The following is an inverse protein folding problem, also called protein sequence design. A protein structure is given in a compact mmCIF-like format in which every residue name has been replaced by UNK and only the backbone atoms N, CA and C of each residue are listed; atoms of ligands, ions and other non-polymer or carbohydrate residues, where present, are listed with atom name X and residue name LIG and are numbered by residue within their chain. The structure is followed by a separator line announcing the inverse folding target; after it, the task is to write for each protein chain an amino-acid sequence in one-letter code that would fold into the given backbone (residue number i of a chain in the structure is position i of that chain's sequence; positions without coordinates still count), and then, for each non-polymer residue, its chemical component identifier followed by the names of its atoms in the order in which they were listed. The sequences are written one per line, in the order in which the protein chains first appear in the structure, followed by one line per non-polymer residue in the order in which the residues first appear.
data_IF_190428761575
#
_entry.id   IF_190428761575
#
_cell.length_a   1.000
_cell.length_b   1.000
_cell.length_c   1.000
_cell.angle_alpha   90.00
_cell.angle_beta   90.00
_cell.angle_gamma   90.00
#
_symmetry.space_group_name_H-M   'P 1'
#
loop_
_entity.id
_entity.type
_entity.pdbx_description
1 polymer ?
#
# COMPACT_ATOMS: atom_id res chain seq x y z
N UNK A 1 -25.86 -37.83 -33.49
CA UNK A 1 -24.55 -37.37 -32.46
C UNK A 1 -23.45 -36.52 -32.34
N UNK A 2 -22.82 -36.91 -34.55
CA UNK A 2 -21.72 -36.36 -34.25
C UNK A 2 -22.43 -34.92 -34.74
N UNK A 3 -22.46 -34.59 -35.32
CA UNK A 3 -23.37 -32.91 -35.79
C UNK A 3 -23.55 -32.46 -34.56
N UNK A 4 -24.13 -32.58 -33.18
CA UNK A 4 -24.14 -31.89 -32.42
C UNK A 4 -23.25 -31.56 -31.59
N UNK A 5 -21.88 -32.48 -31.42
CA UNK A 5 -20.76 -32.17 -30.98
C UNK A 5 -19.79 -30.98 -31.91
N UNK A 6 -20.02 -30.94 -32.72
CA UNK A 6 -19.15 -30.27 -33.15
C UNK A 6 -19.64 -28.74 -33.14
N UNK A 7 -21.12 -28.72 -33.49
CA UNK A 7 -21.53 -27.26 -32.65
C UNK A 7 -21.71 -27.14 -31.21
N UNK A 8 -21.34 -27.87 -30.38
CA UNK A 8 -20.63 -27.44 -29.24
C UNK A 8 -19.55 -27.14 -28.86
N UNK A 9 -18.93 -27.75 -29.82
CA UNK A 9 -17.05 -27.39 -29.75
C UNK A 9 -17.20 -25.85 -30.30
N UNK A 10 -17.87 -25.40 -31.98
CA UNK A 10 -17.49 -24.42 -32.50
C UNK A 10 -17.97 -22.92 -31.73
N UNK A 11 -19.21 -23.54 -30.67
CA UNK A 11 -19.85 -22.14 -29.87
C UNK A 11 -18.73 -22.29 -28.70
N UNK A 12 -18.01 -23.25 -27.84
CA UNK A 12 -17.05 -23.41 -27.15
C UNK A 12 -15.64 -22.59 -27.37
N UNK A 13 -15.46 -22.47 -28.55
CA UNK A 13 -14.34 -21.74 -29.86
C UNK A 13 -14.69 -20.33 -29.88
N UNK A 14 -15.31 -19.78 -29.91
CA UNK A 14 -15.94 -18.65 -29.34
C UNK A 14 -16.39 -17.91 -28.18
N UNK A 15 -16.70 -18.83 -27.18
CA UNK A 15 -16.76 -18.58 -26.11
C UNK A 15 -14.89 -18.00 -25.28
N UNK A 16 -14.24 -18.88 -25.70
CA UNK A 16 -12.75 -19.23 -25.40
C UNK A 16 -11.76 -18.45 -26.33
N UNK A 17 -12.22 -17.05 -27.25
CA UNK A 17 -11.40 -16.23 -27.48
C UNK A 17 -10.38 -15.48 -27.01
N UNK A 18 -9.59 -16.22 -26.13
CA UNK A 18 -8.75 -15.57 -25.69
C UNK A 18 -7.64 -14.98 -26.04
N UNK A 19 -8.15 -13.56 -26.34
CA UNK A 19 -7.30 -12.52 -27.41
C UNK A 19 -5.53 -12.56 -26.81
N UNK A 20 -5.13 -12.81 -27.41
CA UNK A 20 -3.30 -12.82 -27.52
C UNK A 20 -2.60 -11.70 -27.06
N UNK A 21 -2.00 -11.57 -25.74
CA UNK A 21 -1.20 -10.21 -25.62
C UNK A 21 -0.35 -10.71 -25.47
N UNK A 22 1.08 -10.09 -26.32
CA UNK A 22 2.54 -10.34 -26.71
C UNK A 22 3.19 -9.00 -26.42
N UNK A 23 4.20 -8.93 -25.53
CA UNK A 23 5.07 -8.25 -25.21
C UNK A 23 6.64 -8.58 -25.58
N UNK A 24 6.89 -7.58 -27.11
CA UNK A 24 8.48 -8.41 -27.28
C UNK A 24 9.08 -6.73 -27.50
N UNK A 25 9.86 -6.53 -26.98
CA UNK A 25 11.11 -5.38 -27.14
C UNK A 25 10.64 -3.87 -26.69
N UNK A 26 9.66 -3.76 -26.03
CA UNK A 26 8.99 -2.53 -25.63
C UNK A 26 7.52 -2.48 -26.32
N UNK A 27 7.32 -3.65 -27.68
CA UNK A 27 6.03 -3.08 -28.70
C UNK A 27 4.73 -4.49 -27.90
N UNK A 28 3.57 -3.82 -27.44
CA UNK A 28 2.56 -4.49 -27.64
C UNK A 28 1.69 -4.95 -28.63
N UNK A 29 1.82 -6.06 -28.66
CA UNK A 29 1.35 -7.28 -29.83
C UNK A 29 0.28 -7.63 -29.53
N UNK A 30 -1.05 -7.79 -30.19
CA UNK A 30 -2.69 -8.07 -30.18
C UNK A 30 -3.07 -8.78 -31.12
N UNK A 31 -3.03 -10.27 -31.21
CA UNK A 31 -2.95 -11.32 -32.40
C UNK A 31 -2.00 -11.33 -33.62
N UNK A 32 -0.87 -11.13 -33.35
CA UNK A 32 0.35 -10.38 -34.52
C UNK A 32 0.05 -9.08 -34.72
N UNK A 33 -0.71 -8.11 -34.40
CA UNK A 33 -0.73 -6.61 -35.02
C UNK A 33 -0.06 -5.64 -34.33
N UNK A 34 0.90 -5.31 -34.39
CA UNK A 34 1.64 -4.10 -32.97
C UNK A 34 0.35 -3.35 -33.06
N UNK A 35 -0.04 -2.67 -32.03
CA UNK A 35 -0.71 -1.75 -31.82
C UNK A 35 -0.41 -0.51 -30.44
N UNK A 36 0.51 -1.11 -30.11
CA UNK A 36 1.38 0.80 -29.38
C UNK A 36 2.58 0.15 -28.87
N UNK A 37 3.37 1.32 -28.28
CA UNK A 37 5.06 0.45 -28.17
C UNK A 37 4.95 1.16 -26.14
N UNK A 38 4.92 0.48 -25.43
CA UNK A 38 5.89 0.59 -24.11
C UNK A 38 6.86 0.93 -23.67
N UNK A 39 7.77 1.79 -22.49
CA UNK A 39 9.37 2.02 -22.05
C UNK A 39 8.85 2.27 -20.79
N UNK A 40 9.62 1.66 -19.98
CA UNK A 40 10.01 1.89 -18.47
C UNK A 40 11.09 2.61 -17.82
N UNK A 41 10.88 3.98 -17.33
CA UNK A 41 11.85 4.38 -16.51
C UNK A 41 11.13 4.68 -15.04
N UNK A 42 11.87 3.58 -14.08
CA UNK A 42 11.91 3.39 -12.47
C UNK A 42 10.44 3.05 -12.22
N UNK A 43 9.92 1.91 -12.77
CA UNK A 43 8.61 1.55 -11.99
C UNK A 43 7.77 2.30 -12.96
N UNK A 44 7.77 3.32 -13.79
CA UNK A 44 6.97 3.99 -14.60
C UNK A 44 6.94 3.44 -16.43
N UNK A 45 5.21 3.25 -16.40
CA UNK A 45 5.56 2.32 -17.85
C UNK A 45 4.48 3.54 -18.50
N UNK A 46 5.56 4.54 -19.50
CA UNK A 46 5.18 5.32 -20.74
C UNK A 46 4.72 4.25 -22.34
N UNK A 47 3.16 4.14 -22.18
CA UNK A 47 2.58 3.87 -23.33
C UNK A 47 2.53 5.09 -24.04
N UNK A 48 3.18 4.65 -25.40
CA UNK A 48 3.01 5.44 -26.54
C UNK A 48 2.00 5.13 -27.60
N UNK A 49 1.80 5.50 -28.38
CA UNK A 49 1.48 4.80 -29.77
C UNK A 49 3.20 4.56 -30.59
N UNK A 50 2.57 4.29 -32.04
CA UNK A 50 3.78 3.60 -33.03
C UNK A 50 4.74 4.36 -33.50
N UNK A 51 3.96 5.82 -33.40
CA UNK A 51 4.77 7.15 -33.89
C UNK A 51 5.90 7.37 -32.68
N UNK A 52 5.51 7.23 -31.44
CA UNK A 52 6.48 7.12 -30.27
C UNK A 52 5.75 8.19 -29.46
N UNK A 53 4.56 9.09 -29.97
CA UNK A 53 3.98 10.21 -28.88
C UNK A 53 3.15 9.30 -27.53
N UNK A 54 3.80 9.75 -26.69
CA UNK A 54 3.56 9.35 -24.92
C UNK A 54 1.95 9.68 -24.98
N UNK A 55 1.14 8.98 -24.48
CA UNK A 55 -0.16 9.21 -24.39
C UNK A 55 -0.28 9.50 -22.78
N UNK A 56 -0.03 7.99 -22.15
CA UNK A 56 -0.34 7.74 -20.67
C UNK A 56 0.87 7.31 -20.04
N UNK A 57 0.43 7.12 -18.41
CA UNK A 57 1.64 6.44 -17.59
C UNK A 57 0.98 5.56 -16.68
N UNK A 58 1.73 4.15 -16.56
CA UNK A 58 1.20 3.31 -15.75
C UNK A 58 2.52 3.04 -14.67
N UNK A 59 1.95 3.90 -13.15
CA UNK A 59 2.97 3.15 -12.15
C UNK A 59 2.63 2.26 -11.50
N UNK A 60 3.48 1.34 -10.86
CA UNK A 60 3.43 0.09 -9.73
C UNK A 60 3.21 0.69 -8.55
N UNK A 61 2.28 0.85 -7.91
CA UNK A 61 2.56 0.80 -6.08
C UNK A 61 2.34 0.06 -5.24
N UNK A 62 3.28 -0.29 -4.61
CA UNK A 62 3.29 -1.67 -3.70
C UNK A 62 3.59 -1.03 -1.83
N UNK A 63 2.43 -0.95 -1.41
CA UNK A 63 2.56 -0.21 0.00
C UNK A 63 2.46 -1.27 1.04
N UNK A 64 3.12 -1.01 1.53
CA UNK A 64 2.81 -1.85 3.15
C UNK A 64 1.56 -0.35 3.86
N UNK A 65 0.54 -1.32 4.39
CA UNK A 65 -0.38 -0.04 5.16
C UNK A 65 -0.04 -0.49 6.71
N UNK A 66 -0.24 -1.41 7.19
CA UNK A 66 -0.01 -1.87 8.47
C UNK A 66 0.48 -3.37 8.84
N UNK A 67 1.62 -3.52 9.45
CA UNK A 67 1.88 -4.54 9.46
C UNK A 67 2.52 -5.93 8.22
N UNK A 68 2.02 -6.57 8.12
CA UNK A 68 2.18 -7.51 6.89
C UNK A 68 1.06 -7.49 6.10
N UNK A 69 0.26 -6.36 5.81
CA UNK A 69 -1.02 -5.97 5.14
C UNK A 69 -0.33 -5.21 3.95
N UNK A 70 0.08 -6.01 2.72
CA UNK A 70 0.23 -5.14 2.10
C UNK A 70 -0.54 -4.74 0.48
N UNK A 71 -1.01 -3.57 -0.03
CA UNK A 71 -1.68 -3.27 -1.23
C UNK A 71 -0.85 -2.39 -2.41
N UNK A 72 -1.17 -3.27 -3.68
CA UNK A 72 -0.90 -3.44 -4.40
C UNK A 72 -1.63 -2.83 -5.70
N UNK A 73 -1.77 -1.80 -6.49
CA UNK A 73 -1.99 -1.61 -7.61
C UNK A 73 -1.43 -0.54 -8.25
N UNK A 74 -2.05 0.04 -9.47
CA UNK A 74 -1.58 0.89 -10.50
C UNK A 74 -2.28 1.90 -10.32
N UNK A 75 -1.22 3.34 -10.60
CA UNK A 75 -1.59 4.96 -10.81
C UNK A 75 -1.62 4.88 -12.33
N UNK A 76 -2.18 5.20 -12.97
CA UNK A 76 -2.68 5.92 -14.39
C UNK A 76 -2.91 6.97 -14.76
N UNK A 77 -1.93 7.68 -15.33
CA UNK A 77 -1.63 9.24 -15.20
C UNK A 77 -1.81 9.46 -16.71
N UNK A 78 -2.41 10.43 -16.81
CA UNK A 78 -2.16 11.14 -18.13
C UNK A 78 -1.27 12.27 -18.87
N UNK A 79 -0.31 12.28 -20.14
CA UNK A 79 1.03 12.91 -20.28
C UNK A 79 0.19 14.04 -20.44
N UNK A 80 -0.58 14.66 -21.02
CA UNK A 80 -1.27 16.01 -21.52
C UNK A 80 -2.08 16.36 -20.65
N UNK A 81 -1.97 15.65 -19.70
CA UNK A 81 -3.29 16.37 -18.22
C UNK A 81 -2.92 15.45 -17.04
N UNK A 82 -1.79 16.21 -16.38
CA UNK A 82 -0.91 15.50 -15.65
C UNK A 82 -1.90 16.17 -14.10
N UNK A 83 -2.99 16.56 -13.97
CA UNK A 83 -3.69 16.91 -12.49
C UNK A 83 -4.54 15.66 -12.36
N UNK A 84 -4.83 14.81 -13.19
CA UNK A 84 -5.74 13.55 -13.14
C UNK A 84 -4.96 12.71 -12.81
N UNK A 85 -4.70 11.63 -11.00
CA UNK A 85 -4.01 9.90 -11.44
C UNK A 85 -5.54 9.44 -11.10
N UNK A 86 -5.46 8.72 -12.12
CA UNK A 86 -6.60 7.25 -11.09
C UNK A 86 -5.67 6.09 -10.78
N UNK A 87 -6.58 5.68 -9.46
CA UNK A 87 -5.82 4.76 -8.44
C UNK A 87 -6.70 3.56 -8.85
N UNK A 88 -6.38 2.37 -9.64
CA UNK A 88 -6.66 1.04 -10.13
C UNK A 88 -6.49 -0.18 -9.53
N UNK A 89 -7.13 -1.48 -9.62
CA UNK A 89 -6.78 -2.59 -9.47
C UNK A 89 -6.02 -3.51 -10.95
N UNK A 90 -5.08 -3.72 -10.94
CA UNK A 90 -4.27 -4.62 -12.24
C UNK A 90 -4.62 -5.78 -11.94
N UNK A 91 -4.67 -6.53 -13.34
CA UNK A 91 -4.64 -7.90 -12.93
C UNK A 91 -3.52 -8.33 -14.11
N UNK A 92 -2.67 -9.26 -13.22
CA UNK A 92 -2.01 -10.10 -13.52
C UNK A 92 -1.87 -11.61 -14.63
N UNK A 93 -1.37 -11.61 -15.98
CA UNK A 93 -2.06 -12.63 -17.09
C UNK A 93 -0.90 -13.42 -15.85
N UNK A 94 -0.22 -14.16 -15.31
CA UNK A 94 0.62 -15.15 -14.41
C UNK A 94 1.06 -14.40 -13.28
N UNK A 95 1.44 -15.81 -12.05
CA UNK A 95 2.13 -15.12 -10.82
C UNK A 95 3.63 -14.73 -11.31
N UNK A 96 4.15 -15.11 -12.34
CA UNK A 96 5.41 -14.79 -13.06
C UNK A 96 5.65 -14.05 -13.82
N UNK A 97 4.38 -13.12 -14.22
CA UNK A 97 4.50 -12.07 -15.59
C UNK A 97 4.89 -11.01 -14.85
N UNK A 98 5.95 -10.49 -15.15
CA UNK A 98 7.06 -9.03 -15.06
C UNK A 98 5.73 -8.22 -15.21
N UNK A 99 6.04 -6.73 -14.08
CA UNK A 99 5.03 -5.46 -14.06
C UNK A 99 4.34 -4.96 -15.37
N UNK A 100 5.56 -4.85 -16.71
CA UNK A 100 5.61 -4.40 -18.14
C UNK A 100 4.25 -5.58 -18.33
N UNK A 101 4.37 -6.28 -18.44
CA UNK A 101 3.24 -7.39 -19.06
C UNK A 101 1.97 -7.55 -17.95
N UNK A 102 2.26 -7.39 -17.05
CA UNK A 102 0.85 -6.85 -16.63
C UNK A 102 0.01 -5.89 -16.54
N UNK A 103 1.22 -4.63 -16.71
CA UNK A 103 0.57 -3.50 -17.05
C UNK A 103 -0.30 -3.29 -18.43
N UNK A 104 0.30 -4.03 -19.28
CA UNK A 104 -0.26 -4.26 -20.87
C UNK A 104 -1.44 -4.88 -20.82
N UNK A 105 -1.66 -6.26 -20.22
CA UNK A 105 -2.45 -6.83 -20.06
C UNK A 105 -3.37 -6.22 -19.38
N UNK A 106 -3.37 -5.54 -18.40
CA UNK A 106 -4.47 -4.27 -17.47
C UNK A 106 -5.08 -3.49 -18.65
N UNK A 107 -4.07 -2.69 -19.36
CA UNK A 107 -4.84 -1.83 -20.40
C UNK A 107 -5.32 -2.75 -21.90
N UNK A 108 -5.45 -3.60 -21.95
CA UNK A 108 -5.71 -4.24 -22.65
C UNK A 108 -6.93 -4.95 -22.84
N UNK A 109 -7.07 -5.79 -21.26
CA UNK A 109 -7.92 -6.72 -20.99
C UNK A 109 -9.44 -5.92 -19.98
N UNK A 110 -8.08 -5.36 -19.09
CA UNK A 110 -9.19 -4.73 -17.60
C UNK A 110 -10.02 -3.43 -18.58
N UNK A 111 -9.01 -2.78 -18.65
CA UNK A 111 -9.38 -1.33 -19.11
C UNK A 111 -10.17 -0.70 -20.63
N UNK A 112 -9.40 -1.83 -21.61
CA UNK A 112 -9.75 -1.88 -22.88
C UNK A 112 -9.52 -0.47 -23.67
N UNK A 113 -8.18 -0.14 -23.07
CA UNK A 113 -7.59 1.19 -23.64
C UNK A 113 -6.73 0.96 -24.49
N UNK A 114 -6.57 0.08 -24.86
CA UNK A 114 -6.04 -0.59 -25.89
C UNK A 114 -6.28 -2.04 -26.88
N UNK A 115 -6.10 -1.35 -28.11
CA UNK A 115 -7.17 -2.31 -29.10
C UNK A 115 -6.70 -2.89 -30.26
N UNK A 116 -7.24 -3.31 -30.98
CA UNK A 116 -6.41 -4.06 -31.94
C UNK A 116 -5.90 -2.46 -33.21
N UNK A 117 -6.52 -1.36 -33.32
CA UNK A 117 -6.44 -0.15 -33.88
C UNK A 117 -5.55 0.56 -32.83
N UNK A 118 -5.19 0.46 -31.74
CA UNK A 118 -3.83 1.25 -30.75
C UNK A 118 -4.29 1.43 -29.38
N UNK A 119 -3.97 2.36 -29.36
CA UNK A 119 -4.25 3.56 -28.13
C UNK A 119 -6.09 4.13 -27.88
N UNK A 120 -6.58 3.29 -27.80
CA UNK A 120 -8.47 3.77 -27.10
C UNK A 120 -8.70 5.14 -27.04
N UNK A 121 -8.06 6.52 -27.80
CA UNK A 121 -8.50 7.58 -26.20
C UNK A 121 -9.41 7.68 -26.00
N UNK A 122 -10.84 7.46 -26.88
CA UNK A 122 -12.11 7.42 -26.13
C UNK A 122 -12.27 6.97 -25.02
N UNK A 123 -11.58 5.55 -25.00
CA UNK A 123 -12.63 4.91 -23.47
C UNK A 123 -11.21 5.33 -22.78
N UNK A 124 -9.95 5.70 -22.46
CA UNK A 124 -9.23 6.69 -21.74
C UNK A 124 -9.93 7.75 -21.53
N UNK A 125 -10.64 8.61 -22.25
CA UNK A 125 -11.36 9.76 -21.57
C UNK A 125 -12.36 9.01 -20.71
N UNK A 126 -13.11 8.30 -21.04
CA UNK A 126 -14.33 7.48 -20.47
C UNK A 126 -13.73 7.27 -19.08
N UNK A 127 -12.91 5.99 -18.99
CA UNK A 127 -12.11 6.00 -17.97
C UNK A 127 -11.99 6.67 -16.81
N UNK A 128 -11.41 7.96 -17.28
CA UNK A 128 -11.29 9.69 -16.66
C UNK A 128 -12.44 9.95 -16.25
N UNK A 129 -13.37 10.16 -16.82
CA UNK A 129 -14.59 10.92 -16.69
C UNK A 129 -15.27 10.06 -15.44
N UNK A 130 -15.52 8.67 -15.56
CA UNK A 130 -16.24 7.70 -14.50
C UNK A 130 -15.14 6.88 -13.81
N UNK A 131 -14.32 7.44 -13.27
CA UNK A 131 -12.89 6.74 -12.11
C UNK A 131 -13.88 5.89 -11.42
N UNK A 132 -13.50 4.62 -11.85
CA UNK A 132 -13.91 3.14 -11.16
C UNK A 132 -13.34 3.27 -9.48
N UNK A 133 -14.16 2.93 -8.53
CA UNK A 133 -13.43 2.91 -7.07
C UNK A 133 -13.17 1.13 -7.23
N UNK A 134 -11.96 1.33 -6.56
CA UNK A 134 -10.58 0.12 -6.41
C UNK A 134 -11.77 -1.07 -5.27
N UNK A 135 -11.55 -2.30 -5.26
CA UNK A 135 -11.96 -3.26 -5.13
C UNK A 135 -11.54 -3.61 -3.79
N UNK A 136 -11.54 -2.84 -2.69
CA UNK A 136 -10.37 -3.60 -1.86
C UNK A 136 -11.08 -4.69 -0.76
N UNK A 137 -10.25 -5.79 -0.28
CA UNK A 137 -10.90 -6.64 0.56
C UNK A 137 -11.11 -6.63 1.52
N UNK A 138 -11.40 -7.49 2.62
CA UNK A 138 -11.85 -6.82 3.94
C UNK A 138 -10.59 -6.69 4.52
N UNK A 139 -9.65 -7.56 4.54
CA UNK A 139 -8.30 -7.71 5.49
C UNK A 139 -7.96 -5.81 5.18
N UNK A 140 -7.12 -5.78 3.93
CA UNK A 140 -7.21 -4.39 2.93
C UNK A 140 -8.06 -2.89 3.63
N UNK A 141 -9.27 -3.42 3.87
CA UNK A 141 -9.87 -2.05 4.06
C UNK A 141 -10.21 -1.87 5.86
N UNK A 142 -9.54 -3.22 6.65
CA UNK A 142 -9.51 -3.43 7.74
C UNK A 142 -8.60 -2.89 8.50
N UNK A 143 -6.98 -3.26 7.16
CA UNK A 143 -5.75 -2.49 7.98
C UNK A 143 -5.68 -1.23 7.29
N UNK A 144 -6.44 0.14 6.36
CA UNK A 144 -6.68 1.03 6.44
C UNK A 144 -7.24 2.12 7.26
N UNK A 145 -8.44 1.47 8.01
CA UNK A 145 -9.07 2.00 9.25
C UNK A 145 -7.88 1.96 10.28
N UNK A 146 -7.07 0.90 10.31
CA UNK A 146 -6.42 0.54 11.47
C UNK A 146 -5.39 1.45 11.65
N UNK A 147 -4.82 1.99 9.87
CA UNK A 147 -3.79 2.54 9.70
C UNK A 147 -4.16 4.44 9.92
N UNK A 148 -5.03 4.58 9.93
CA UNK A 148 -6.39 5.98 9.79
C UNK A 148 -6.35 6.08 11.17
N UNK A 149 -6.63 5.08 12.34
CA UNK A 149 -6.50 5.22 13.57
C UNK A 149 -5.52 5.76 14.47
N UNK A 150 -4.55 5.29 14.00
CA UNK A 150 -2.88 5.27 14.44
C UNK A 150 -2.78 6.39 14.13
N UNK A 151 -2.81 6.62 12.67
CA UNK A 151 -2.51 8.32 12.17
C UNK A 151 -2.78 9.57 13.39
N UNK A 152 -4.11 9.82 13.16
CA UNK A 152 -4.98 10.39 14.51
C UNK A 152 -4.45 10.22 15.97
N UNK A 153 -3.51 9.37 16.28
CA UNK A 153 -2.72 9.32 17.28
C UNK A 153 -1.70 10.21 17.29
N UNK A 154 -1.09 10.43 16.37
CA UNK A 154 0.36 10.75 15.76
C UNK A 154 1.21 10.88 16.76
N UNK A 155 1.59 9.77 16.80
CA UNK A 155 2.77 9.00 17.71
C UNK A 155 4.43 9.64 17.12
N UNK A 156 4.64 9.72 18.57
CA UNK A 156 6.13 9.81 18.55
C UNK A 156 6.83 9.89 19.62
N UNK A 157 7.98 9.37 19.25
CA UNK A 157 8.76 8.93 20.63
C UNK A 157 10.17 10.14 20.86
N UNK A 158 10.44 10.52 21.74
CA UNK A 158 11.59 11.69 21.76
C UNK A 158 13.06 10.69 21.94
N UNK A 159 13.95 11.27 21.94
CA UNK A 159 15.76 11.08 22.77
C UNK A 159 15.48 10.56 23.94
N UNK A 160 14.67 10.24 24.73
CA UNK A 160 14.60 10.41 25.71
C UNK A 160 13.80 8.68 26.55
N UNK A 161 12.95 8.54 25.47
CA UNK A 161 12.31 7.44 25.76
C UNK A 161 10.74 7.58 25.78
N UNK A 162 10.07 8.80 26.24
CA UNK A 162 8.89 9.18 26.35
C UNK A 162 8.46 8.73 24.81
N UNK A 163 7.06 8.31 25.04
CA UNK A 163 6.11 8.16 23.95
C UNK A 163 5.39 9.53 24.08
N UNK A 164 5.01 10.14 22.94
CA UNK A 164 4.06 11.43 22.84
C UNK A 164 2.48 11.05 21.95
N UNK A 165 1.47 11.39 22.71
CA UNK A 165 0.35 11.33 21.29
C UNK A 165 0.14 12.51 21.38
N UNK A 166 -0.05 13.61 20.12
CA UNK A 166 -0.02 14.66 19.74
C UNK A 166 0.64 15.76 20.54
N UNK A 167 2.11 15.16 20.60
CA UNK A 167 2.83 16.06 21.38
C UNK A 167 2.63 16.21 23.06
N UNK A 168 1.81 15.10 23.59
CA UNK A 168 1.67 15.10 24.94
C UNK A 168 1.97 13.60 25.46
N UNK A 169 2.63 13.75 26.36
CA UNK A 169 3.59 12.41 27.15
C UNK A 169 2.43 11.74 27.31
N UNK A 170 2.37 10.43 26.98
CA UNK A 170 1.50 8.98 27.12
C UNK A 170 1.86 7.66 27.67
N UNK A 171 3.17 7.68 28.13
CA UNK A 171 3.93 6.52 28.43
C UNK A 171 5.17 6.97 27.97
N UNK A 172 6.24 5.35 28.04
CA UNK A 172 7.71 5.83 28.24
C UNK A 172 7.92 4.50 27.92
N UNK A 173 9.29 4.00 27.03
CA UNK A 173 9.89 3.11 27.27
C UNK A 173 11.49 3.01 28.21
N UNK A 174 11.84 1.59 28.61
CA UNK A 174 12.52 1.03 29.83
C UNK A 174 13.49 0.44 28.87
N UNK A 175 14.42 -0.09 29.28
CA UNK A 175 15.63 -1.04 28.84
C UNK A 175 16.10 -0.27 27.41
N UNK A 176 16.27 1.06 27.16
CA UNK A 176 16.37 1.35 26.65
C UNK A 176 18.44 1.08 26.24
N UNK A 177 18.47 0.59 24.65
CA UNK A 177 20.11 0.87 24.79
C UNK A 177 20.90 2.04 24.33
N UNK A 178 22.17 1.90 24.67
CA UNK A 178 22.82 3.00 25.13
C UNK A 178 22.65 3.62 23.27
N UNK A 179 22.97 3.26 22.66
CA UNK A 179 22.83 3.73 21.13
C UNK A 179 21.01 4.49 21.00
N UNK A 180 20.34 4.53 21.82
CA UNK A 180 18.95 5.03 21.82
C UNK A 180 19.33 6.80 21.82
N UNK A 181 18.58 7.26 20.99
CA UNK A 181 18.65 8.87 20.50
C UNK A 181 19.41 9.19 19.35
N UNK A 182 20.52 8.17 19.14
CA UNK A 182 20.98 8.18 18.32
C UNK A 182 20.52 7.43 16.78
N UNK A 183 19.89 6.48 16.99
CA UNK A 183 19.19 5.77 16.30
C UNK A 183 17.72 5.57 16.64
N UNK A 184 16.82 5.59 15.54
CA UNK A 184 15.57 5.28 15.80
C UNK A 184 15.00 4.33 15.86
N UNK A 185 15.86 3.15 15.31
CA UNK A 185 15.55 1.74 14.77
C UNK A 185 16.48 0.95 15.97
N UNK A 186 15.39 -0.35 16.32
CA UNK A 186 16.37 -1.42 17.30
C UNK A 186 17.13 -1.89 16.73
N UNK A 187 18.51 -1.94 16.56
CA UNK A 187 19.26 -2.83 16.08
C UNK A 187 19.40 -4.12 16.79
N UNK A 188 19.97 -5.13 16.09
CA UNK A 188 20.11 -7.12 16.83
C UNK A 188 21.30 -6.87 17.51
N UNK A 189 21.60 -5.72 18.12
CA UNK A 189 22.52 -5.69 19.22
C UNK A 189 22.19 -4.90 20.49
N UNK A 190 20.47 -5.24 20.41
CA UNK A 190 19.68 -4.61 21.71
C UNK A 190 19.36 -6.34 22.15
N UNK A 191 20.39 -6.81 23.58
CA UNK A 191 19.78 -7.92 23.95
C UNK A 191 19.03 -7.89 25.06
N UNK A 192 18.19 -6.89 25.56
CA UNK A 192 17.52 -6.36 26.71
C UNK A 192 16.05 -6.06 26.06
N UNK A 193 14.95 -7.13 26.75
CA UNK A 193 13.69 -6.68 26.05
C UNK A 193 13.36 -5.41 26.68
N UNK A 194 12.69 -4.53 25.99
CA UNK A 194 12.68 -2.64 25.86
C UNK A 194 10.61 -3.18 26.10
N UNK A 195 10.55 -2.59 27.76
CA UNK A 195 9.49 -2.34 28.20
C UNK A 195 8.59 -0.95 27.94
N UNK A 196 7.40 -1.26 27.92
CA UNK A 196 6.59 -0.20 27.55
C UNK A 196 5.53 0.18 29.24
N UNK A 197 5.60 1.48 29.51
CA UNK A 197 4.75 2.04 30.68
C UNK A 197 3.68 3.09 30.22
N UNK A 198 2.61 3.20 30.38
CA UNK A 198 2.11 4.33 30.58
C UNK A 198 2.11 5.84 31.58
N UNK A 199 2.44 7.14 31.76
CA UNK A 199 2.57 7.87 32.10
C UNK A 199 2.05 7.91 33.33
N UNK A 200 1.45 7.11 34.13
CA UNK A 200 1.42 6.57 35.76
C UNK A 200 2.28 5.30 36.17
N UNK A 201 3.47 5.20 35.13
CA UNK A 201 4.25 3.87 35.44
C UNK A 201 3.68 2.57 35.82
N UNK A 202 2.30 2.32 34.85
CA UNK A 202 1.47 0.89 35.18
C UNK A 202 2.39 0.62 33.54
N UNK A 203 2.92 -0.96 33.77
CA UNK A 203 2.84 -1.83 32.87
C UNK A 203 2.10 -1.71 32.21
N UNK A 204 2.57 -1.43 30.90
CA UNK A 204 1.79 -1.97 29.58
C UNK A 204 1.89 -3.42 28.17
N UNK A 205 3.60 -3.28 28.71
CA UNK A 205 3.87 -4.22 28.19
C UNK A 205 5.19 -4.72 27.46
N UNK A 206 6.01 -5.30 26.48
CA UNK A 206 7.43 -5.73 25.91
C UNK A 206 7.38 -5.76 24.82
N UNK A 207 8.41 -4.93 23.85
CA UNK A 207 9.14 -5.18 22.63
C UNK A 207 10.55 -6.63 23.23
N UNK A 208 10.03 -8.24 23.01
CA UNK A 208 11.10 -8.93 22.75
C UNK A 208 12.03 -9.04 21.66
N UNK A 209 12.75 -8.31 22.04
CA UNK A 209 13.99 -8.15 20.85
C UNK A 209 14.37 -9.63 20.30
N UNK A 210 14.73 -10.60 20.90
CA UNK A 210 15.03 -11.47 20.07
C UNK A 210 14.48 -12.63 19.27
N UNK A 211 13.31 -12.38 19.65
CA UNK A 211 11.55 -13.40 19.37
C UNK A 211 11.15 -12.13 17.84
N UNK A 212 11.31 -10.72 17.73
CA UNK A 212 11.31 -9.53 17.73
C UNK A 212 9.45 -9.26 17.88
N UNK A 213 9.12 -9.72 18.69
CA UNK A 213 7.44 -10.01 19.49
C UNK A 213 6.81 -9.01 20.41
N UNK A 214 5.89 -8.69 20.46
CA UNK A 214 5.46 -7.36 21.29
C UNK A 214 4.31 -8.34 21.63
N UNK A 215 4.87 -7.97 23.48
CA UNK A 215 3.74 -8.76 24.21
C UNK A 215 3.28 -7.48 25.15
N UNK A 216 1.80 -7.57 25.26
CA UNK A 216 0.83 -6.91 26.24
C UNK A 216 0.93 -7.36 27.32
N UNK A 217 0.84 -6.25 28.39
CA UNK A 217 0.35 -6.43 30.06
C UNK A 217 -1.09 -8.13 29.74
N UNK A 218 -1.39 -7.46 29.15
CA UNK A 218 -2.93 -8.64 28.83
C UNK A 218 -3.18 -9.75 28.43
N UNK A 219 -1.76 -10.21 27.75
CA UNK A 219 -1.34 -11.33 27.12
C UNK A 219 -1.53 -11.33 25.70
N UNK A 220 -1.77 -10.34 24.99
CA UNK A 220 -1.87 -10.60 23.37
C UNK A 220 -0.59 -10.26 23.18
N UNK A 221 -0.28 -11.45 21.91
CA UNK A 221 1.20 -11.25 21.49
C UNK A 221 1.22 -10.66 19.93
N UNK A 222 2.36 -10.30 19.58
CA UNK A 222 2.27 -9.97 18.29
C UNK A 222 3.65 -10.15 17.41
N UNK A 223 3.69 -10.85 16.66
CA UNK A 223 5.01 -10.77 15.81
C UNK A 223 5.50 -9.55 15.02
N UNK A 224 6.58 -8.52 14.82
CA UNK A 224 6.44 -7.33 13.91
C UNK A 224 7.49 -8.38 12.99
N UNK A 225 6.60 -8.78 11.92
CA UNK A 225 7.04 -9.76 10.38
C UNK A 225 7.99 -8.16 9.91
N UNK A 226 9.08 -8.91 9.45
CA UNK A 226 9.70 -8.36 8.34
C UNK A 226 9.76 -8.79 7.36
N UNK A 227 9.79 -8.00 6.10
CA UNK A 227 9.15 -7.95 4.53
C UNK A 227 8.83 -9.45 4.42
N UNK A 228 7.62 -9.81 3.64
CA UNK A 228 7.56 -10.61 3.07
C UNK A 228 7.36 -10.23 1.31
N UNK A 229 8.10 -10.25 0.96
CA UNK A 229 8.32 -10.85 -0.84
C UNK A 229 9.39 -10.13 -2.07
N UNK A 230 9.86 -11.22 -2.48
CA UNK A 230 10.05 -10.86 -3.96
C UNK A 230 11.17 -9.85 -4.89
N UNK A 231 11.45 -8.59 -3.98
CA UNK A 231 12.11 -7.11 -4.11
C UNK A 231 13.23 -7.49 -2.81
N UNK A 232 14.26 -7.50 -2.80
CA UNK A 232 15.22 -7.61 -1.77
C UNK A 232 14.59 -6.91 -0.40
N UNK A 233 14.48 -8.14 0.26
CA UNK A 233 13.99 -7.30 1.67
C UNK A 233 14.86 -6.83 2.68
N UNK A 234 14.75 -5.37 2.40
CA UNK A 234 15.61 -4.75 3.23
C UNK A 234 15.32 -4.93 4.34
N UNK A 235 16.36 -5.69 5.27
CA UNK A 235 16.20 -5.21 6.92
C UNK A 235 15.76 -4.17 7.46
N UNK A 236 14.52 -3.58 7.62
CA UNK A 236 14.57 -2.70 8.56
C UNK A 236 14.19 -2.85 9.90
N UNK A 237 15.24 -2.76 10.38
CA UNK A 237 14.88 -2.50 11.92
C UNK A 237 13.41 -2.04 12.30
N UNK A 238 12.80 -2.58 13.48
CA UNK A 238 11.33 -1.73 13.76
C UNK A 238 12.36 -0.29 14.61
N UNK A 239 11.67 0.69 14.67
CA UNK A 239 11.45 1.87 14.62
C UNK A 239 10.49 1.62 16.35
N UNK A 240 10.98 2.67 17.39
CA UNK A 240 10.45 2.89 18.73
C UNK A 240 8.82 3.36 18.26
N UNK A 241 8.89 4.33 17.41
CA UNK A 241 7.72 4.47 16.72
C UNK A 241 7.02 3.49 16.50
N UNK A 242 7.06 2.44 15.53
CA UNK A 242 6.31 1.66 15.28
C UNK A 242 6.21 0.88 16.53
N UNK A 243 6.74 0.15 17.59
CA UNK A 243 6.46 -0.36 18.43
C UNK A 243 5.22 0.29 19.62
N UNK A 244 5.54 1.85 19.75
CA UNK A 244 4.54 2.60 20.57
C UNK A 244 2.83 2.54 19.93
N UNK A 245 3.28 2.68 18.12
CA UNK A 245 1.89 2.34 17.76
C UNK A 245 1.32 1.11 17.60
N UNK A 246 2.08 -0.08 17.30
CA UNK A 246 1.40 -1.32 17.71
C UNK A 246 1.15 -1.77 18.90
N UNK A 247 2.21 -1.14 19.98
CA UNK A 247 1.19 -1.36 21.08
C UNK A 247 -0.17 -0.80 21.85
N UNK A 248 -0.15 0.54 21.05
CA UNK A 248 -1.74 1.45 20.78
C UNK A 248 -2.36 0.38 20.44
N UNK A 249 -2.46 -0.51 19.47
CA UNK A 249 -3.34 -1.07 18.59
C UNK A 249 -3.88 -2.39 19.50
N UNK A 250 -2.72 -3.15 20.02
CA UNK A 250 -2.99 -4.10 20.96
C UNK A 250 -3.60 -3.70 22.53
N UNK A 251 -3.22 -3.00 22.90
CA UNK A 251 -3.68 -2.16 24.09
C UNK A 251 -4.56 -1.12 23.77
N UNK A 252 -6.20 -1.12 23.55
CA UNK A 252 -6.76 0.19 23.44
C UNK A 252 -6.67 1.08 24.65
N UNK A 253 -6.44 0.72 25.87
CA UNK A 253 -6.53 1.23 27.45
C UNK A 253 -4.91 2.15 27.24
N UNK A 254 -3.71 1.78 26.75
CA UNK A 254 -3.03 2.45 26.57
C UNK A 254 -2.86 3.95 26.32
N UNK A 255 -3.06 4.04 24.96
CA UNK A 255 -3.67 5.58 24.25
C UNK A 255 -5.10 5.53 23.84
N UNK A 256 -6.01 6.13 24.41
CA UNK A 256 -7.13 6.64 23.95
C UNK A 256 -7.22 7.20 22.89
N UNK A 257 -8.08 6.90 22.15
CA UNK A 257 -8.38 7.40 20.91
C UNK A 257 -9.17 8.24 21.11
N UNK A 258 -9.15 9.47 21.14
CA UNK A 258 -9.78 10.72 21.22
C UNK A 258 -10.79 10.79 20.25
N UNK A 259 -12.12 9.96 20.11
CA UNK A 259 -13.31 10.07 18.65
C UNK A 259 -13.65 11.22 18.42
N UNK A 260 -13.60 12.75 18.90
CA UNK A 260 -13.70 13.93 19.05
C UNK A 260 -12.79 14.70 19.37
N UNK A 261 -11.99 15.25 18.26
CA UNK A 261 -11.58 16.77 18.10
C UNK A 261 -12.84 17.67 19.19
N UNK A 262 -12.67 17.73 20.79
CA UNK A 262 -13.13 18.84 21.06
C UNK A 262 -12.46 20.07 20.91
N UNK A 263 -12.54 21.19 19.76
CA UNK A 263 -12.48 22.28 19.61
C UNK A 263 -12.86 22.85 21.10
N UNK A 264 -11.88 23.37 22.04
CA UNK A 264 -11.90 24.36 23.06
C UNK A 264 -12.95 25.36 22.66
N UNK A 265 -13.74 25.90 22.98
CA UNK A 265 -13.91 27.34 23.12
C UNK A 265 -12.65 28.27 22.97
N UNK A 266 -12.64 28.88 21.53
CA UNK A 266 -11.31 30.39 21.64
C UNK A 266 -12.56 31.09 22.98
N UNK A 267 -12.01 31.45 23.88
CA UNK A 267 -11.83 32.68 24.77
C UNK A 267 -10.92 33.55 24.24
N UNK A 268 -11.66 34.53 23.47
CA UNK A 268 -11.12 35.38 23.35
C UNK A 268 -10.75 36.47 24.31
N UNK A 269 -10.04 36.37 24.66
CA UNK A 269 -9.80 37.33 25.37
C UNK A 269 -9.62 39.17 25.11
N UNK A 270 -10.71 39.70 26.07
CA UNK A 270 -10.29 41.16 26.05
C UNK A 270 -11.53 41.77 25.01
N UNK A 271 -12.67 42.14 25.35
CA UNK A 271 -13.22 43.62 25.05
C UNK A 271 -13.87 43.90 26.13
N UNK A 272 -13.69 44.89 26.91
CA UNK A 272 -14.06 45.44 28.06
C UNK A 272 -15.16 46.30 27.31
N UNK A 273 -16.62 46.66 27.32
CA UNK A 273 -17.27 47.62 27.12
C UNK A 273 -18.05 47.83 28.82
#
# INVERSE_FOLDING_TARGET
MKKNLIIMFTILGFLLHAQTVKIKRGIVTLEGVHVAKISNKSNVYTFMDLKENPIYTVEFVDKSIVDSVRDSYIKLNRIYNKDKTIELDYISPSAFSGEEKSAAYTCVKSLKIIDDRGINIKNLDDLFKNNPKRKLDTKTKDAYTTRSKIDKLNITVNNVGEILSNGKPVGYFTNLPVSFGSEDTITDKTFVDIEIYDANSKYIGRYITTTKQIKTAGGKTFTLYREMSGRASILKFPTYKAIAERMAILDPNFIKIQEKVIVGEIKRDGVEK
#
